data_IF_953677055573
#
_entry.id   IF_953677055573
#
_cell.length_a   1.000
_cell.length_b   1.000
_cell.length_c   1.000
_cell.angle_alpha   90.00
_cell.angle_beta   90.00
_cell.angle_gamma   90.00
#
_symmetry.space_group_name_H-M   'P 1'
#
loop_
_entity.id
_entity.type
_entity.pdbx_description
1 polymer ?
#
# COMPACT_ATOMS: atom_id res chain seq x y z
N UNK A 1 16.02 12.17 6.42
CA UNK A 1 16.10 11.15 5.38
C UNK A 1 14.50 10.63 5.55
N UNK A 2 14.09 10.14 4.10
CA UNK A 2 12.76 9.38 4.17
C UNK A 2 12.69 8.42 4.72
N UNK A 3 12.09 7.61 5.07
CA UNK A 3 11.94 6.20 5.54
C UNK A 3 10.51 5.20 4.49
N UNK A 4 11.24 4.27 4.84
CA UNK A 4 10.07 3.19 3.44
C UNK A 4 9.35 2.00 4.58
N UNK A 5 8.33 1.56 4.60
CA UNK A 5 7.74 0.24 4.71
C UNK A 5 7.70 -0.40 3.60
N UNK A 6 7.93 -1.39 3.49
CA UNK A 6 7.69 -2.52 2.05
C UNK A 6 6.77 -3.65 3.56
N UNK A 7 5.53 -3.88 2.63
CA UNK A 7 4.68 -4.54 3.24
C UNK A 7 4.45 -5.73 2.31
N UNK A 8 4.46 -6.97 2.22
CA UNK A 8 4.12 -8.02 1.18
C UNK A 8 3.30 -9.06 2.21
N UNK A 9 2.38 -9.61 1.44
CA UNK A 9 1.69 -10.71 1.66
C UNK A 9 0.83 -11.59 0.48
N UNK A 10 -0.01 -12.82 0.85
CA UNK A 10 -0.94 -13.45 0.15
C UNK A 10 -2.43 -12.96 0.60
N UNK A 11 -3.17 -12.73 -0.39
CA UNK A 11 -4.80 -13.37 -0.05
C UNK A 11 -4.59 -14.84 0.08
N UNK A 12 -6.25 -15.10 0.21
CA UNK A 12 -6.91 -16.37 -0.31
C UNK A 12 -7.42 -16.00 -1.84
N UNK A 13 -7.10 -16.70 -2.57
CA UNK A 13 -7.79 -16.57 -3.85
C UNK A 13 -9.11 -16.00 -4.31
N UNK A 14 -10.01 -16.56 -3.24
CA UNK A 14 -11.38 -15.72 -3.29
C UNK A 14 -11.06 -14.36 -2.80
N UNK A 15 -10.62 -14.02 -2.18
CA UNK A 15 -10.60 -12.45 -1.58
C UNK A 15 -9.66 -10.94 -2.56
N UNK A 16 -8.83 -12.26 -3.65
CA UNK A 16 -7.73 -11.43 -4.28
C UNK A 16 -8.73 -10.35 -5.11
N UNK A 17 -9.55 -10.24 -6.10
CA UNK A 17 -10.29 -9.45 -6.56
C UNK A 17 -10.77 -8.35 -5.47
N UNK A 18 -11.50 -8.96 -4.40
CA UNK A 18 -12.00 -8.02 -3.39
C UNK A 18 -10.97 -7.00 -2.85
N UNK A 19 -9.63 -7.58 -2.80
CA UNK A 19 -9.04 -6.52 -1.94
C UNK A 19 -8.45 -6.03 -2.74
N UNK A 20 -7.80 -6.26 -3.72
CA UNK A 20 -7.58 -5.15 -5.58
C UNK A 20 -8.41 -4.21 -5.29
N UNK A 21 -9.07 -4.18 -5.65
CA UNK A 21 -10.34 -3.04 -5.39
C UNK A 21 -10.50 -2.09 -4.23
N UNK A 22 -10.70 -2.49 -3.31
CA UNK A 22 -9.85 -1.82 -2.10
C UNK A 22 -8.83 -0.95 -1.64
N UNK A 23 -7.74 -1.92 -2.19
CA UNK A 23 -6.48 -1.07 -2.68
C UNK A 23 -7.02 0.41 -3.63
N UNK A 24 -7.66 0.04 -4.89
CA UNK A 24 -7.67 0.99 -5.55
C UNK A 24 -8.55 2.22 -5.22
N UNK A 25 -9.33 1.98 -4.04
CA UNK A 25 -10.68 3.04 -3.66
C UNK A 25 -9.44 3.90 -2.68
N UNK A 26 -8.74 2.59 -1.86
CA UNK A 26 -7.39 3.98 -0.83
C UNK A 26 -6.34 5.12 -1.98
N UNK A 27 -6.27 4.44 -3.30
CA UNK A 27 -5.28 5.22 -4.42
C UNK A 27 -6.28 6.27 -4.59
N UNK A 28 -7.37 6.36 -5.16
CA UNK A 28 -8.58 7.14 -5.53
C UNK A 28 -8.68 8.08 -4.74
N UNK A 29 -8.83 7.79 -3.32
CA UNK A 29 -9.16 8.81 -2.13
C UNK A 29 -7.63 9.56 -1.95
N UNK A 30 -6.56 8.93 -2.04
CA UNK A 30 -5.25 9.65 -1.74
C UNK A 30 -4.69 10.60 -2.64
N UNK A 31 -4.89 9.90 -4.06
CA UNK A 31 -5.03 10.80 -5.20
C UNK A 31 -5.86 12.17 -5.18
N UNK A 32 -7.34 12.48 -4.78
CA UNK A 32 -7.96 13.30 -4.66
C UNK A 32 -7.74 14.15 -3.22
N UNK A 33 -7.29 13.82 -1.98
CA UNK A 33 -6.90 14.35 -1.25
C UNK A 33 -5.46 14.87 -1.15
N UNK A 34 -4.68 14.41 -1.57
CA UNK A 34 -2.80 14.73 -1.47
C UNK A 34 -2.75 15.20 -0.28
N UNK A 35 -2.93 14.26 0.97
CA UNK A 35 -1.90 14.72 2.04
C UNK A 35 -0.99 14.95 1.89
N UNK A 36 0.17 14.96 0.94
CA UNK A 36 1.58 15.34 0.96
C UNK A 36 2.22 14.45 1.51
N UNK A 37 3.70 14.46 1.63
CA UNK A 37 4.67 13.71 1.82
C UNK A 37 4.41 12.31 2.78
N UNK A 38 4.04 11.37 1.41
CA UNK A 38 4.22 10.15 0.79
C UNK A 38 4.11 9.90 -0.50
N UNK A 39 5.45 9.13 -1.21
CA UNK A 39 4.63 8.31 -2.06
C UNK A 39 4.67 6.55 -1.81
N UNK A 40 3.73 6.51 -2.58
CA UNK A 40 2.74 5.18 -2.10
C UNK A 40 3.01 3.85 -3.75
N UNK A 41 2.99 2.94 -3.47
CA UNK A 41 3.24 2.11 -4.68
C UNK A 41 2.55 0.69 -4.05
N UNK A 42 1.75 0.65 -5.11
CA UNK A 42 0.99 -0.93 -4.87
C UNK A 42 1.45 -1.82 -5.82
N UNK A 43 1.53 -3.05 -5.56
CA UNK A 43 2.24 -3.73 -6.53
C UNK A 43 1.10 -5.41 -6.20
N UNK A 44 0.36 -5.97 -7.48
CA UNK A 44 -0.01 -7.23 -7.32
C UNK A 44 1.32 -8.26 -7.75
N UNK A 45 1.16 -9.15 -7.37
CA UNK A 45 2.08 -10.29 -8.06
C UNK A 45 1.49 -11.15 -9.33
N UNK A 46 2.24 -11.78 -10.02
CA UNK A 46 2.09 -12.68 -11.30
C UNK A 46 0.92 -13.59 -11.08
N UNK A 47 0.99 -14.34 -9.32
CA UNK A 47 0.18 -15.20 -9.48
C UNK A 47 -1.30 -14.49 -8.72
N UNK A 48 -1.39 -13.34 -9.00
CA UNK A 48 -2.49 -12.75 -8.63
C UNK A 48 -3.15 -12.83 -7.48
N UNK A 49 -2.53 -13.02 -6.26
CA UNK A 49 -3.00 -13.45 -4.95
C UNK A 49 -1.84 -12.58 -4.04
N UNK A 50 -0.65 -12.01 -4.78
CA UNK A 50 0.21 -11.88 -4.16
C UNK A 50 0.10 -10.28 -3.87
N UNK A 51 0.31 -9.02 -2.79
CA UNK A 51 0.36 -8.02 -2.86
C UNK A 51 1.22 -7.46 -2.34
N UNK A 52 2.09 -6.66 -2.93
CA UNK A 52 3.46 -5.66 -2.01
C UNK A 52 3.01 -4.55 -2.19
N UNK A 53 3.15 -3.43 -1.09
CA UNK A 53 2.82 -2.38 -0.91
C UNK A 53 4.41 -1.64 -0.66
N UNK A 54 4.81 -0.45 -0.93
CA UNK A 54 5.43 0.67 -1.00
C UNK A 54 5.11 1.84 -0.31
N UNK A 55 5.50 1.97 1.00
CA UNK A 55 5.02 3.35 1.27
C UNK A 55 6.30 4.40 1.54
N UNK A 56 6.62 5.30 1.15
CA UNK A 56 8.13 6.15 1.12
C UNK A 56 7.50 7.27 2.16
N UNK A 57 7.47 8.11 3.07
CA UNK A 57 7.42 8.91 4.19
C UNK A 57 8.10 9.61 4.65
N UNK A 58 7.95 11.09 5.08
CA UNK A 58 9.15 11.70 5.78
C UNK A 58 8.74 11.65 7.46
N UNK A 59 8.30 10.55 8.22
CA UNK A 59 7.75 10.09 9.16
C UNK A 59 7.00 11.31 9.93
N UNK A 60 6.67 12.47 9.44
CA UNK A 60 6.19 13.69 10.69
C UNK A 60 4.76 13.50 10.39
N UNK A 61 3.71 12.93 9.41
CA UNK A 61 2.95 12.76 9.85
C UNK A 61 2.04 11.22 9.38
N UNK A 62 1.01 10.52 9.93
CA UNK A 62 0.65 9.63 9.05
C UNK A 62 -0.36 9.59 8.03
N UNK A 63 0.01 9.78 7.11
CA UNK A 63 -0.59 10.12 5.48
C UNK A 63 -2.10 9.34 5.14
N UNK A 64 -2.18 8.14 5.80
CA UNK A 64 -3.80 7.52 5.89
C UNK A 64 -4.62 7.58 7.29
N UNK A 65 -4.34 8.87 8.36
CA UNK A 65 -4.82 8.64 9.36
C UNK A 65 -6.52 9.17 8.96
N UNK A 66 -6.79 10.62 7.91
CA UNK A 66 -8.21 10.42 7.67
C UNK A 66 -8.92 10.01 6.44
N UNK A 67 -7.73 8.93 6.02
CA UNK A 67 -8.80 7.79 4.78
C UNK A 67 -9.29 7.08 5.06
N UNK A 68 -10.47 7.33 4.16
CA UNK A 68 -12.17 6.33 4.97
C UNK A 68 -11.24 4.81 3.92
N UNK A 69 -11.07 5.15 2.84
CA UNK A 69 -11.13 3.66 2.22
C UNK A 69 -9.70 3.22 3.14
N UNK A 70 -8.99 3.62 3.45
CA UNK A 70 -7.61 3.10 4.57
C UNK A 70 -7.88 2.46 5.31
N UNK A 71 -9.28 3.04 5.90
CA UNK A 71 -9.75 2.38 7.61
C UNK A 71 -10.87 1.07 6.62
N UNK A 72 -11.10 1.30 5.61
CA UNK A 72 -12.52 0.24 4.93
C UNK A 72 -11.60 -1.31 4.48
N UNK A 73 -10.16 -0.70 3.89
CA UNK A 73 -9.46 -1.60 3.57
C UNK A 73 -8.98 -2.38 4.80
N UNK A 74 -8.53 -2.19 6.52
CA UNK A 74 -7.72 -2.80 6.99
C UNK A 74 -9.11 -3.39 8.08
N UNK A 75 -10.59 -2.71 7.82
CA UNK A 75 -11.57 -3.37 8.50
C UNK A 75 -11.16 -5.43 8.97
N UNK A 76 -11.25 -5.91 7.51
CA UNK A 76 -11.06 -6.74 7.53
C UNK A 76 -10.04 -8.03 6.75
N UNK A 77 -8.80 -7.26 6.97
CA UNK A 77 -8.03 -7.52 6.63
C UNK A 77 -7.00 -9.08 6.51
N UNK A 78 -7.19 -9.19 8.01
CA UNK A 78 -7.04 -10.69 8.61
C UNK A 78 -7.61 -11.47 8.06
N UNK A 79 -8.76 -11.64 7.41
CA UNK A 79 -9.90 -12.44 7.15
C UNK A 79 -9.90 -12.67 5.48
N UNK A 80 -8.73 -12.00 4.71
CA UNK A 80 -8.15 -11.83 3.13
C UNK A 80 -6.97 -13.02 3.32
N UNK A 81 -6.59 -12.88 4.41
CA UNK A 81 -4.99 -13.04 4.21
C UNK A 81 -4.63 -14.89 4.85
N UNK A 82 -3.99 -15.48 3.34
CA UNK A 82 -3.83 -16.69 3.11
C UNK A 82 -2.42 -17.00 4.44
N UNK A 83 -1.74 -15.82 4.50
CA UNK A 83 -0.61 -16.00 4.92
C UNK A 83 -0.08 -14.31 6.19
N UNK A 84 0.31 -14.57 7.29
CA UNK A 84 0.60 -13.01 8.03
C UNK A 84 1.44 -12.66 7.03
N UNK A 85 1.43 -11.16 7.33
CA UNK A 85 2.19 -10.03 6.40
C UNK A 85 3.61 -9.84 6.95
N UNK A 86 4.40 -9.68 5.82
CA UNK A 86 6.22 -9.36 6.10
C UNK A 86 6.53 -8.16 5.92
N UNK A 87 6.52 -7.34 6.74
CA UNK A 87 6.80 -6.03 7.32
C UNK A 87 8.26 -5.79 7.30
N UNK A 88 8.86 -4.76 6.38
CA UNK A 88 10.42 -4.75 6.71
C UNK A 88 9.89 -2.59 6.98
N UNK A 89 11.02 -2.38 7.77
CA UNK A 89 11.65 -1.09 7.62
C UNK A 89 12.64 -0.56 6.65
N UNK A 90 12.80 0.05 6.35
CA UNK A 90 13.87 0.61 5.20
C UNK A 90 14.04 2.12 5.26
N UNK A 91 15.13 2.45 4.63
CA UNK A 91 15.72 4.05 4.13
C UNK A 91 15.85 4.38 2.89
N UNK A 92 15.47 5.06 2.36
CA UNK A 92 15.42 5.32 1.00
C UNK A 92 16.85 6.10 0.78
N UNK A 93 17.66 5.24 -0.12
CA UNK A 93 18.67 5.75 -0.40
C UNK A 93 18.35 6.64 -1.59
N UNK A 94 17.88 6.45 -2.78
CA UNK A 94 18.02 7.06 -3.94
C UNK A 94 16.42 6.88 -4.09
N UNK A 95 15.48 7.30 -5.04
CA UNK A 95 14.60 6.92 -6.12
C UNK A 95 14.61 7.57 -7.88
N UNK A 96 14.30 6.91 -8.44
CA UNK A 96 14.27 7.42 -9.94
C UNK A 96 13.22 6.96 -10.77
N UNK A 97 12.36 7.99 -10.82
CA UNK A 97 11.52 8.36 -11.72
C UNK A 97 11.51 8.40 -13.17
N UNK A 98 11.12 7.55 -13.94
CA UNK A 98 11.33 7.88 -15.12
C UNK A 98 10.67 8.45 -15.83
N UNK A 99 11.13 9.59 -16.84
CA UNK A 99 10.16 10.52 -17.53
C UNK A 99 9.00 9.39 -18.30
N UNK A 100 7.34 9.39 -17.59
CA UNK A 100 6.83 9.19 -18.32
C UNK A 100 6.60 9.99 -19.92
N UNK A 101 6.62 8.98 -21.09
CA UNK A 101 6.05 9.72 -22.46
C UNK A 101 5.24 9.15 -22.74
#
# INVERSE_FOLDING_TARGET
>A
MRRAAVVQYHTSADSAGHNRNLIEEVLIELAARDPGGLDYQVFQFEDGTGFLHLAVFDGTADPFADCAADREFHRELEQRLATPPIISRAMLIGAYFGRNR
#
